data_IF_920368732090
#
_entry.id   IF_920368732090
#
_cell.length_a   1.000
_cell.length_b   1.000
_cell.length_c   1.000
_cell.angle_alpha   90.00
_cell.angle_beta   90.00
_cell.angle_gamma   90.00
#
_symmetry.space_group_name_H-M   'P 1'
#
loop_
_entity.id
_entity.type
_entity.pdbx_description
1 polymer ?
#
# COMPACT_ATOMS: atom_id res chain seq x y z
N UNK A 1 22.47 7.90 -39.25
CA UNK A 1 22.77 9.33 -38.93
C UNK A 1 22.36 9.47 -37.11
N UNK A 2 23.14 9.38 -36.25
CA UNK A 2 22.89 9.71 -35.15
C UNK A 2 22.21 11.11 -34.70
N UNK A 3 20.91 10.98 -34.22
CA UNK A 3 20.51 12.59 -33.89
C UNK A 3 21.43 12.45 -32.57
N UNK A 4 21.97 13.60 -32.29
CA UNK A 4 22.62 13.62 -30.69
C UNK A 4 21.70 13.79 -29.79
N UNK A 5 22.24 13.11 -28.61
CA UNK A 5 21.67 13.13 -27.45
C UNK A 5 21.55 14.34 -26.78
N UNK A 6 20.63 14.95 -27.15
CA UNK A 6 20.49 16.58 -26.98
C UNK A 6 20.16 16.79 -25.38
N UNK A 7 18.76 16.42 -25.31
CA UNK A 7 18.01 16.95 -24.89
C UNK A 7 16.79 16.61 -24.06
N UNK A 8 16.54 15.46 -23.11
CA UNK A 8 15.41 14.77 -22.41
C UNK A 8 13.87 15.68 -22.84
N UNK A 9 12.96 14.85 -23.09
CA UNK A 9 11.07 15.33 -22.85
C UNK A 9 11.25 16.36 -21.97
N UNK A 10 11.57 16.25 -20.38
CA UNK A 10 11.31 16.93 -19.60
C UNK A 10 12.37 17.93 -19.44
N UNK A 11 13.23 17.67 -20.47
CA UNK A 11 14.21 19.33 -20.31
C UNK A 11 13.66 19.71 -21.50
N UNK A 12 13.11 19.20 -22.47
CA UNK A 12 12.28 20.31 -23.44
C UNK A 12 10.78 20.80 -23.08
N UNK A 13 10.60 20.21 -22.11
CA UNK A 13 9.39 20.61 -21.89
C UNK A 13 9.44 21.57 -20.28
N UNK A 14 10.40 21.79 -20.08
CA UNK A 14 11.13 22.70 -19.09
C UNK A 14 11.37 24.30 -19.95
N UNK A 15 12.53 23.88 -20.66
CA UNK A 15 12.61 25.12 -21.64
C UNK A 15 11.48 25.79 -22.85
N UNK A 16 10.38 25.12 -22.66
CA UNK A 16 9.27 25.52 -23.75
C UNK A 16 8.05 26.16 -22.65
N UNK A 17 8.12 25.70 -21.58
CA UNK A 17 7.18 26.44 -20.17
C UNK A 17 8.14 27.70 -19.91
N UNK A 18 9.43 27.76 -19.74
CA UNK A 18 9.79 28.99 -19.47
C UNK A 18 9.13 29.82 -21.17
N UNK A 19 9.78 29.79 -21.78
CA UNK A 19 9.47 30.09 -23.01
C UNK A 19 7.68 30.81 -22.69
N UNK A 20 6.88 29.92 -22.47
CA UNK A 20 5.43 30.33 -22.90
C UNK A 20 5.18 31.10 -21.33
N UNK A 21 5.53 31.37 -20.27
CA UNK A 21 5.60 31.61 -18.67
C UNK A 21 5.59 33.13 -19.02
N UNK A 22 6.65 33.28 -19.87
CA UNK A 22 6.91 34.71 -20.53
C UNK A 22 5.53 34.87 -21.66
N UNK A 23 4.57 34.35 -22.03
CA UNK A 23 3.82 34.56 -22.86
C UNK A 23 2.72 34.65 -22.16
N UNK A 24 2.40 34.52 -21.16
CA UNK A 24 1.24 34.18 -19.99
C UNK A 24 -0.01 33.67 -20.98
N UNK A 25 0.38 32.56 -21.04
CA UNK A 25 -0.64 31.52 -21.83
C UNK A 25 -0.79 29.95 -21.30
N UNK A 26 -2.10 30.06 -20.94
CA UNK A 26 -2.12 28.24 -19.87
C UNK A 26 -2.13 27.23 -20.82
N UNK A 27 -0.95 27.28 -21.77
CA UNK A 27 -0.72 25.98 -22.30
C UNK A 27 0.26 24.78 -21.23
N UNK A 28 -0.47 23.29 -22.07
CA UNK A 28 0.16 22.37 -21.46
C UNK A 28 0.83 21.66 -22.12
N UNK A 29 2.10 21.24 -21.94
CA UNK A 29 3.06 20.63 -22.67
C UNK A 29 2.59 19.22 -23.54
N UNK A 30 3.14 19.26 -24.90
CA UNK A 30 2.65 18.17 -25.44
C UNK A 30 3.54 16.80 -25.44
N UNK A 31 3.20 15.89 -25.34
CA UNK A 31 3.80 14.57 -24.63
C UNK A 31 4.29 13.95 -26.10
N UNK A 32 5.45 13.13 -25.58
CA UNK A 32 5.89 12.30 -26.96
C UNK A 32 5.50 11.22 -27.69
N UNK A 33 4.42 11.95 -28.59
CA UNK A 33 4.05 11.07 -29.83
C UNK A 33 2.51 9.86 -28.93
N UNK A 34 2.35 9.21 -29.89
CA UNK A 34 1.53 8.00 -29.28
C UNK A 34 2.23 6.98 -27.99
N UNK A 35 1.16 6.25 -27.51
CA UNK A 35 1.43 5.36 -26.43
C UNK A 35 1.60 3.79 -26.57
N UNK A 36 0.37 3.63 -27.89
CA UNK A 36 0.63 2.51 -28.35
C UNK A 36 1.76 2.04 -29.07
N UNK A 37 2.45 0.69 -28.56
CA UNK A 37 3.50 -0.10 -28.85
C UNK A 37 3.98 -0.06 -30.53
N UNK A 38 4.99 -0.02 -31.19
CA UNK A 38 5.54 0.03 -32.70
C UNK A 38 6.74 -1.12 -33.03
N UNK A 39 6.19 -1.47 -33.59
CA UNK A 39 7.19 -2.61 -33.89
C UNK A 39 8.29 -2.18 -34.72
N UNK A 40 8.33 -1.44 -35.60
CA UNK A 40 9.03 -0.76 -36.73
C UNK A 40 9.84 0.87 -35.82
N UNK A 41 10.89 0.67 -36.01
CA UNK A 41 11.45 2.06 -35.64
C UNK A 41 12.03 2.22 -33.74
N UNK A 42 12.38 3.38 -34.04
CA UNK A 42 13.01 3.48 -32.56
C UNK A 42 11.48 4.18 -31.44
N UNK A 43 12.17 3.07 -30.56
CA UNK A 43 10.83 3.50 -29.42
C UNK A 43 10.90 4.75 -28.70
N UNK A 44 9.90 5.42 -28.26
CA UNK A 44 9.69 6.57 -27.54
C UNK A 44 9.61 6.36 -25.89
N UNK A 45 9.80 6.87 -24.97
CA UNK A 45 9.91 6.53 -23.51
C UNK A 45 9.01 6.56 -22.86
N UNK A 46 7.75 7.47 -23.73
CA UNK A 46 6.29 7.14 -23.49
C UNK A 46 5.64 5.38 -23.35
N UNK A 47 6.30 5.08 -24.93
CA UNK A 47 5.85 3.66 -25.36
C UNK A 47 6.54 2.79 -24.23
N UNK A 48 7.70 2.66 -23.74
CA UNK A 48 8.11 2.19 -22.42
C UNK A 48 7.83 1.71 -21.49
N UNK A 49 7.21 3.24 -21.22
CA UNK A 49 6.94 3.68 -19.83
C UNK A 49 5.19 3.18 -19.24
N UNK A 50 4.07 2.95 -20.66
CA UNK A 50 3.27 2.41 -20.60
C UNK A 50 3.65 0.65 -20.51
N UNK A 51 4.19 0.39 -21.55
CA UNK A 51 3.97 -1.03 -21.44
C UNK A 51 5.25 -1.55 -20.40
N UNK A 52 5.80 -1.43 -19.15
CA UNK A 52 7.15 -1.70 -18.80
C UNK A 52 6.28 -1.31 -17.09
N UNK A 53 6.09 0.13 -17.26
CA UNK A 53 5.66 0.47 -15.84
C UNK A 53 3.91 1.01 -15.59
N UNK A 54 3.19 1.32 -16.46
CA UNK A 54 2.40 2.03 -16.05
C UNK A 54 1.25 0.53 -16.45
N UNK A 55 1.74 -0.30 -16.96
CA UNK A 55 0.80 -1.79 -17.04
C UNK A 55 0.71 -2.35 -15.41
N UNK A 56 -0.45 -2.42 -15.01
CA UNK A 56 -0.60 -3.81 -13.93
C UNK A 56 -0.30 -4.61 -13.72
N UNK A 57 0.26 -5.28 -15.56
CA UNK A 57 0.90 -6.84 -15.69
C UNK A 57 2.28 -6.55 -15.26
N UNK A 58 2.83 -5.38 -15.01
CA UNK A 58 4.22 -4.80 -14.48
C UNK A 58 4.15 -4.75 -13.38
N UNK A 59 3.14 -4.56 -12.23
CA UNK A 59 3.51 -4.52 -10.30
C UNK A 59 4.33 -4.99 -9.53
N UNK A 60 5.15 -6.14 -10.10
CA UNK A 60 6.40 -7.01 -9.60
C UNK A 60 7.27 -6.66 -10.08
N UNK A 61 7.67 -6.03 -11.49
CA UNK A 61 9.01 -5.69 -12.11
C UNK A 61 9.38 -4.32 -10.81
N UNK A 62 10.86 -4.19 -10.63
CA UNK A 62 11.70 -3.12 -10.54
C UNK A 62 11.08 -1.68 -11.35
N UNK A 63 11.11 -0.81 -10.77
CA UNK A 63 10.81 0.10 -11.76
C UNK A 63 11.78 0.92 -12.37
N UNK A 64 11.67 1.88 -13.37
CA UNK A 64 12.68 2.53 -14.79
C UNK A 64 12.96 3.73 -13.92
N UNK A 65 13.39 4.27 -12.67
CA UNK A 65 13.52 5.48 -12.30
C UNK A 65 14.73 6.44 -13.22
N UNK A 66 15.21 5.84 -14.10
CA UNK A 66 15.75 6.83 -15.31
C UNK A 66 14.74 7.33 -16.41
N UNK A 67 14.01 6.62 -16.49
CA UNK A 67 12.96 7.01 -17.28
C UNK A 67 11.81 7.46 -17.72
N UNK A 68 11.56 7.44 -15.94
CA UNK A 68 10.81 8.63 -15.49
C UNK A 68 11.23 9.65 -15.56
N UNK A 69 12.09 9.77 -14.67
CA UNK A 69 13.05 10.82 -14.72
C UNK A 69 13.44 11.71 -15.89
N UNK A 70 13.72 11.03 -16.85
CA UNK A 70 14.05 12.26 -18.14
C UNK A 70 12.67 12.24 -19.34
N UNK A 71 10.96 11.48 -18.57
CA UNK A 71 9.92 12.05 -19.17
C UNK A 71 9.19 12.54 -18.57
N UNK A 72 9.34 12.44 -17.11
CA UNK A 72 8.50 13.32 -16.26
C UNK A 72 9.08 14.47 -15.65
N UNK A 73 10.10 14.27 -15.59
CA UNK A 73 11.48 15.37 -14.90
C UNK A 73 11.64 14.39 -13.05
N UNK A 74 12.61 15.59 -12.67
CA UNK A 74 13.10 14.74 -11.12
C UNK A 74 12.41 14.87 -9.95
N UNK A 75 11.58 15.66 -9.93
CA UNK A 75 10.03 15.84 -9.22
C UNK A 75 9.60 15.06 -8.72
N UNK A 76 8.69 14.19 -10.37
CA UNK A 76 7.79 13.11 -10.44
C UNK A 76 8.74 11.78 -10.20
N UNK A 77 10.20 11.67 -10.40
CA UNK A 77 10.82 10.71 -10.50
C UNK A 77 11.59 10.34 -8.90
N UNK A 78 11.49 11.49 -8.13
CA UNK A 78 11.72 11.13 -6.67
C UNK A 78 10.52 11.04 -6.08
N UNK A 79 9.01 11.56 -6.06
CA UNK A 79 7.51 11.07 -6.05
C UNK A 79 7.79 9.72 -6.03
N UNK A 80 7.98 9.00 -7.57
CA UNK A 80 7.59 7.34 -7.48
C UNK A 80 8.60 6.65 -6.93
N UNK A 81 9.82 7.03 -6.91
CA UNK A 81 11.21 6.27 -6.00
C UNK A 81 10.71 6.22 -4.48
N UNK A 82 10.07 7.18 -3.82
CA UNK A 82 10.41 7.37 -2.32
C UNK A 82 8.58 6.77 -1.96
N UNK A 83 7.65 6.53 -3.14
CA UNK A 83 6.47 5.69 -3.02
C UNK A 83 6.96 4.25 -2.84
N UNK A 84 8.18 3.74 -4.17
CA UNK A 84 8.83 2.69 -4.30
C UNK A 84 9.25 1.58 -3.13
N UNK A 85 10.13 3.16 -2.03
CA UNK A 85 10.68 2.66 -0.84
C UNK A 85 9.77 2.52 -0.23
N UNK A 86 8.85 3.30 -0.04
CA UNK A 86 8.25 3.18 1.25
C UNK A 86 7.03 1.45 1.28
N UNK A 87 6.24 1.50 0.02
CA UNK A 87 5.90 -0.06 -0.25
C UNK A 87 6.66 -0.97 0.38
N UNK A 88 8.21 -0.80 -0.53
CA UNK A 88 9.18 -2.20 0.30
C UNK A 88 9.38 -2.04 1.64
N UNK A 89 9.75 -1.42 2.46
CA UNK A 89 9.94 -0.90 3.23
C UNK A 89 8.59 -1.61 4.66
N UNK A 90 7.31 -1.57 3.35
CA UNK A 90 5.91 -2.10 4.45
C UNK A 90 5.93 -3.71 3.71
N UNK A 91 6.21 -4.39 3.22
CA UNK A 91 6.55 -5.98 2.92
C UNK A 91 7.03 -6.86 4.15
N UNK A 92 8.15 -6.19 4.87
CA UNK A 92 8.84 -7.09 6.32
C UNK A 92 7.65 -7.15 7.55
N UNK A 93 6.55 -5.31 7.69
CA UNK A 93 5.86 -5.57 8.70
C UNK A 93 4.95 -6.15 7.98
N UNK A 94 4.12 -6.08 6.81
CA UNK A 94 3.57 -7.02 6.68
C UNK A 94 3.55 -8.33 6.93
N UNK A 95 4.45 -9.01 6.40
CA UNK A 95 4.77 -10.47 6.77
C UNK A 95 5.18 -10.74 8.52
N UNK A 96 5.07 -9.80 9.40
CA UNK A 96 5.45 -10.00 10.53
C UNK A 96 3.86 -9.90 10.73
N UNK A 97 2.97 -9.03 10.58
CA UNK A 97 1.28 -9.02 10.99
C UNK A 97 1.02 -10.03 10.08
N UNK A 98 1.46 -10.78 9.58
CA UNK A 98 0.44 -11.80 8.69
C UNK A 98 0.96 -13.32 9.74
N UNK A 99 2.15 -13.39 9.90
CA UNK A 99 2.82 -14.53 11.08
C UNK A 99 2.09 -14.43 12.44
N UNK A 100 1.85 -13.25 13.22
CA UNK A 100 1.16 -13.06 14.41
C UNK A 100 -0.48 -13.07 14.26
N UNK A 101 -1.31 -12.97 12.70
CA UNK A 101 -2.75 -13.57 12.73
C UNK A 101 -2.71 -14.79 12.40
N UNK A 102 -1.61 -15.47 11.36
CA UNK A 102 -1.78 -17.22 11.20
C UNK A 102 -1.48 -17.67 12.63
N UNK A 103 -0.68 -17.37 13.29
CA UNK A 103 -0.18 -17.83 15.25
C UNK A 103 -1.83 -17.67 15.82
N UNK A 104 -2.30 -16.23 15.57
CA UNK A 104 -3.64 -16.41 16.14
C UNK A 104 -4.90 -17.15 15.50
N UNK A 105 -4.73 -17.89 14.50
CA UNK A 105 -5.98 -18.68 13.75
C UNK A 105 -5.72 -19.74 14.19
N UNK A 106 -4.36 -20.27 14.06
CA UNK A 106 -3.79 -21.78 14.72
C UNK A 106 -4.62 -21.76 16.18
N UNK A 107 -4.09 -20.76 17.24
CA UNK A 107 -4.19 -21.34 18.87
C UNK A 107 -5.50 -20.60 18.94
N UNK A 108 -6.17 -20.32 18.59
CA UNK A 108 -7.61 -19.76 18.60
C UNK A 108 -9.03 -20.58 19.17
N UNK A 109 -8.72 -21.68 18.85
CA UNK A 109 -9.36 -23.10 19.39
C UNK A 109 -8.99 -24.05 20.15
N UNK A 110 -7.58 -23.62 20.72
CA UNK A 110 -6.98 -24.30 22.03
C UNK A 110 -7.16 -23.48 23.52
N UNK A 111 -7.89 -24.02 23.99
CA UNK A 111 -8.13 -23.84 25.64
C UNK A 111 -7.02 -22.67 26.61
N UNK A 112 -6.09 -23.48 26.24
CA UNK A 112 -4.74 -22.94 26.79
C UNK A 112 -4.40 -21.45 26.45
N UNK A 113 -4.11 -21.17 25.41
CA UNK A 113 -4.05 -19.94 24.49
C UNK A 113 -4.95 -18.84 24.67
N UNK A 114 -6.24 -19.44 24.33
CA UNK A 114 -7.52 -18.75 24.61
C UNK A 114 -8.88 -19.09 25.57
N UNK A 115 -8.15 -19.28 26.97
CA UNK A 115 -8.80 -19.44 28.04
C UNK A 115 -10.26 -18.56 27.89
N UNK A 116 -10.10 -16.86 27.94
CA UNK A 116 -11.08 -16.36 27.77
C UNK A 116 -12.31 -16.47 27.06
N UNK A 117 -11.95 -16.55 25.75
CA UNK A 117 -12.72 -16.59 25.05
C UNK A 117 -13.62 -17.76 25.26
N UNK A 118 -13.38 -19.28 25.31
CA UNK A 118 -13.76 -20.42 26.18
C UNK A 118 -14.31 -20.13 27.24
N UNK A 119 -14.48 -19.64 28.42
CA UNK A 119 -15.50 -19.06 29.06
C UNK A 119 -16.37 -18.13 28.79
N UNK A 120 -16.13 -17.51 27.73
CA UNK A 120 -17.70 -16.99 27.28
C UNK A 120 -18.16 -18.15 26.46
N UNK A 121 -17.64 -18.38 25.53
CA UNK A 121 -18.37 -19.76 24.94
C UNK A 121 -19.07 -20.73 25.95
N UNK A 122 -19.08 -20.82 26.47
CA UNK A 122 -19.34 -22.22 27.59
C UNK A 122 -20.29 -21.15 29.35
N UNK A 123 -20.29 -20.29 29.05
CA UNK A 123 -20.84 -19.65 29.87
C UNK A 123 -22.27 -19.44 29.63
N UNK A 124 -23.13 -19.94 30.69
CA UNK A 124 -24.55 -19.52 30.64
C UNK A 124 -25.36 -18.20 31.55
N UNK A 125 -24.08 -17.46 32.05
CA UNK A 125 -24.16 -16.21 32.42
C UNK A 125 -25.26 -15.43 31.73
N UNK A 126 -26.06 -14.56 31.89
CA UNK A 126 -26.93 -13.49 31.07
C UNK A 126 -26.72 -11.92 31.25
N UNK A 127 -26.02 -11.43 30.59
CA UNK A 127 -25.99 -10.08 30.44
C UNK A 127 -26.98 -9.32 30.56
N UNK A 128 -26.39 -7.90 31.44
CA UNK A 128 -27.83 -6.58 31.49
C UNK A 128 -27.74 -6.51 29.79
N UNK A 129 -29.42 -5.78 29.72
CA UNK A 129 -28.92 -5.56 28.19
C UNK A 129 -28.39 -3.53 27.98
N UNK A 130 -27.83 -4.16 26.84
CA UNK A 130 -27.16 -2.51 26.37
C UNK A 130 -28.15 -1.39 26.14
N UNK A 131 -29.22 -1.63 26.10
CA UNK A 131 -30.15 -0.09 26.39
C UNK A 131 -31.06 -0.57 27.56
N UNK A 132 -31.92 0.64 28.11
CA UNK A 132 -32.34 1.07 29.14
C UNK A 132 -33.67 0.63 28.61
N UNK A 133 -34.45 1.06 27.48
CA UNK A 133 -35.59 1.14 26.61
C UNK A 133 -36.32 -0.54 26.77
N UNK A 134 -37.89 -0.69 26.98
CA UNK A 134 -38.74 -1.70 27.00
C UNK A 134 -38.08 -1.91 25.46
N UNK A 135 -38.14 -2.96 25.20
CA UNK A 135 -37.83 -4.17 23.89
C UNK A 135 -36.30 -4.28 23.92
N UNK A 136 -35.91 -4.02 24.94
CA UNK A 136 -34.00 -4.62 24.84
C UNK A 136 -34.46 -5.87 25.40
N UNK A 137 -33.84 -7.17 24.80
CA UNK A 137 -34.09 -8.28 25.55
C UNK A 137 -32.37 -8.86 26.09
N UNK A 138 -32.57 -9.23 27.42
CA UNK A 138 -31.12 -9.86 27.82
C UNK A 138 -30.76 -11.34 27.31
N UNK A 139 -29.56 -11.20 26.81
CA UNK A 139 -28.85 -12.08 26.02
C UNK A 139 -27.54 -12.52 27.18
N UNK A 140 -27.72 -14.52 26.73
CA UNK A 140 -26.44 -14.92 27.30
C UNK A 140 -25.45 -14.49 26.55
N UNK A 141 -24.65 -14.65 28.09
CA UNK A 141 -22.96 -14.27 27.76
C UNK A 141 -22.31 -15.14 26.57
N UNK A 142 -22.77 -16.38 26.03
CA UNK A 142 -22.25 -17.07 24.90
C UNK A 142 -22.58 -16.41 23.25
N UNK A 143 -23.77 -15.72 23.38
CA UNK A 143 -23.66 -15.54 22.21
C UNK A 143 -22.79 -14.37 21.82
N UNK A 144 -21.79 -13.80 22.73
CA UNK A 144 -20.37 -13.23 22.20
C UNK A 144 -18.97 -13.92 21.85
N UNK A 145 -19.65 -14.91 21.87
CA UNK A 145 -18.35 -16.01 21.61
C UNK A 145 -18.10 -16.50 20.55
N UNK A 146 -18.74 -15.65 19.34
CA UNK A 146 -17.94 -15.76 17.97
C UNK A 146 -17.35 -13.84 17.53
N UNK A 147 -17.25 -12.81 18.87
CA UNK A 147 -16.72 -11.46 18.72
C UNK A 147 -15.54 -11.65 19.23
N UNK A 148 -15.76 -12.80 20.90
CA UNK A 148 -14.47 -12.85 21.65
C UNK A 148 -13.37 -13.88 20.75
N UNK A 149 -13.86 -14.90 19.96
CA UNK A 149 -12.55 -15.18 19.09
C UNK A 149 -11.97 -14.46 17.92
N UNK A 150 -12.85 -13.61 17.43
CA UNK A 150 -12.41 -12.81 16.48
C UNK A 150 -11.50 -11.83 17.29
N UNK A 151 -12.02 -11.03 18.19
CA UNK A 151 -10.74 -10.38 19.04
C UNK A 151 -9.57 -11.21 19.57
N UNK A 152 -9.55 -12.07 20.01
CA UNK A 152 -8.24 -13.24 19.58
C UNK A 152 -7.49 -13.28 18.65
N UNK A 153 -8.22 -13.47 18.11
CA UNK A 153 -7.05 -13.49 16.92
C UNK A 153 -6.39 -12.40 16.32
N UNK A 154 -7.43 -11.23 16.57
CA UNK A 154 -5.84 -9.67 16.26
C UNK A 154 -5.56 -9.20 17.73
N UNK A 155 -5.97 -9.81 18.40
CA UNK A 155 -5.75 -9.51 20.21
C UNK A 155 -4.82 -10.46 20.98
N UNK A 156 -3.74 -11.29 20.66
CA UNK A 156 -3.16 -12.28 20.62
C UNK A 156 -1.94 -11.88 21.14
N UNK A 157 -1.05 -12.40 22.75
CA UNK A 157 0.09 -11.87 23.02
C UNK A 157 1.22 -11.45 22.16
N UNK A 158 1.47 -12.55 20.96
CA UNK A 158 2.31 -12.19 19.15
C UNK A 158 1.95 -10.11 19.02
N UNK A 159 1.15 -10.34 19.05
CA UNK A 159 0.50 -8.87 18.72
C UNK A 159 1.36 -7.57 19.29
N UNK A 160 1.69 -7.60 20.69
CA UNK A 160 2.39 -7.00 21.14
C UNK A 160 3.52 -6.92 21.07
N UNK A 161 4.13 -7.93 20.80
CA UNK A 161 5.48 -7.79 20.50
C UNK A 161 5.80 -7.31 18.90
N UNK A 162 4.47 -7.38 18.02
CA UNK A 162 4.24 -6.60 16.67
C UNK A 162 4.17 -5.70 16.94
N UNK A 163 3.23 -4.76 17.71
CA UNK A 163 3.30 -3.45 18.10
C UNK A 163 4.80 -2.95 18.68
N UNK A 164 5.28 -3.35 19.70
CA UNK A 164 6.76 -3.09 19.87
C UNK A 164 7.56 -2.58 18.63
N UNK A 165 7.78 -4.29 17.72
CA UNK A 165 8.43 -4.25 16.29
C UNK A 165 7.89 -3.19 15.24
N UNK A 166 6.58 -3.03 15.17
CA UNK A 166 6.23 -1.95 14.25
C UNK A 166 6.72 -0.21 14.60
N UNK A 167 6.72 -0.03 16.19
CA UNK A 167 7.59 1.05 16.62
C UNK A 167 8.86 1.49 16.22
N UNK A 168 9.56 0.66 16.63
CA UNK A 168 10.82 0.31 16.55
C UNK A 168 11.45 0.11 14.82
N UNK A 169 10.69 -0.37 13.86
CA UNK A 169 10.50 -0.30 12.77
C UNK A 169 10.23 0.89 11.99
N UNK A 170 9.40 1.73 12.30
CA UNK A 170 9.13 3.06 12.38
C UNK A 170 10.04 3.94 12.31
N UNK A 171 10.83 4.15 13.78
CA UNK A 171 11.78 5.20 14.57
C UNK A 171 12.89 4.53 12.77
N UNK A 172 13.48 3.69 12.82
CA UNK A 172 14.57 3.41 11.93
C UNK A 172 14.47 3.71 10.33
N UNK A 173 12.75 3.66 9.91
CA UNK A 173 12.78 3.91 8.50
C UNK A 173 12.27 5.05 8.02
N UNK A 174 11.51 6.11 9.22
CA UNK A 174 10.80 7.01 9.16
C UNK A 174 12.14 8.70 9.79
#
# INVERSE_FOLDING_TARGET
MDRPTGITSAEKILIMVELMNRTKFGQRPIHDGEHKWTETGRLNDRQLLARYWGSTKCWYKCQPHHTIERYFGTEYAFYFAWLGFYIKMLIPAAALGLICFTFGLSTCNYKYFNYRSHEICNSDQIMCPKCHQEGCTFEPLRASCGLSKMCYIFENPTTIALAIATAFWCKLHW
#
